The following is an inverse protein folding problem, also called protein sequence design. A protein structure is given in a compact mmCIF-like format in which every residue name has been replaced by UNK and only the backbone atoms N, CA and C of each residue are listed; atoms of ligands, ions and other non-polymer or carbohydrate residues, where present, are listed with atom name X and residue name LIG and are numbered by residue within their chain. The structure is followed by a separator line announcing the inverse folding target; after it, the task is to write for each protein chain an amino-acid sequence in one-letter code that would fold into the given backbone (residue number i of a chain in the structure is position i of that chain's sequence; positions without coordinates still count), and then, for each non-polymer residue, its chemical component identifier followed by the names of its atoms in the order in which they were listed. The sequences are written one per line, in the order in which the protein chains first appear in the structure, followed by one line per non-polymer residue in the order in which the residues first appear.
data_IF_640814073974
#
_entry.id   IF_640814073974
#
_cell.length_a   1.000
_cell.length_b   1.000
_cell.length_c   1.000
_cell.angle_alpha   90.00
_cell.angle_beta   90.00
_cell.angle_gamma   90.00
#
_symmetry.space_group_name_H-M   'P 1'
#
loop_
_entity.id
_entity.type
_entity.pdbx_description
1 polymer ?
#
# COMPACT_ATOMS: atom_id res chain seq x y z
N UNK A 1 12.34 -9.79 2.62
CA UNK A 1 12.40 -8.49 2.49
C UNK A 1 11.64 -6.98 2.95
N UNK A 2 11.85 -5.94 3.55
CA UNK A 2 10.84 -5.15 3.96
C UNK A 2 10.28 -4.32 3.03
N UNK A 3 8.84 -4.08 3.33
CA UNK A 3 8.05 -3.45 2.30
C UNK A 3 8.78 -1.91 1.54
N UNK A 4 10.12 -1.49 2.45
CA UNK A 4 10.42 -0.51 1.86
C UNK A 4 11.17 -0.83 0.82
N UNK A 5 12.28 -2.08 0.67
CA UNK A 5 13.17 -2.38 0.24
C UNK A 5 12.71 -3.02 -1.10
N UNK A 6 11.06 -3.37 -0.89
CA UNK A 6 10.11 -4.11 -2.04
C UNK A 6 10.01 -2.83 -2.91
N UNK A 7 9.76 -2.07 -2.36
CA UNK A 7 9.34 -0.57 -2.83
C UNK A 7 10.32 -0.03 -3.42
N UNK A 8 11.49 0.14 -2.77
CA UNK A 8 12.43 0.48 -3.38
C UNK A 8 13.23 0.09 -5.24
N UNK A 9 13.36 -1.24 -4.89
CA UNK A 9 13.48 -2.49 -5.79
C UNK A 9 12.25 -2.42 -6.56
N UNK A 10 11.36 -2.80 -6.66
CA UNK A 10 10.19 -2.28 -8.05
C UNK A 10 10.26 -1.02 -8.37
N UNK A 11 10.61 0.23 -7.98
CA UNK A 11 11.12 1.45 -8.55
C UNK A 11 12.46 1.34 -9.60
N UNK A 12 13.47 0.33 -9.14
CA UNK A 12 14.60 0.37 -10.09
C UNK A 12 13.92 -0.56 -11.32
N UNK A 13 13.21 -1.52 -10.77
CA UNK A 13 13.56 -2.36 -12.13
C UNK A 13 12.72 -1.79 -13.46
N UNK A 14 11.79 -0.47 -13.16
CA UNK A 14 11.11 -0.61 -14.47
C UNK A 14 11.83 1.19 -15.13
N UNK A 15 12.25 0.45 -16.44
CA UNK A 15 13.23 1.57 -17.00
C UNK A 15 11.73 2.23 -17.93
N UNK A 16 11.24 3.47 -17.64
CA UNK A 16 10.12 3.93 -18.61
C UNK A 16 8.52 4.04 -18.25
N UNK A 17 8.69 4.04 -16.93
CA UNK A 17 7.20 4.31 -16.39
C UNK A 17 7.66 5.51 -15.21
N UNK A 18 6.66 6.74 -15.50
CA UNK A 18 7.57 7.84 -14.37
C UNK A 18 8.14 7.23 -13.10
N UNK A 19 9.38 7.63 -12.68
CA UNK A 19 9.59 7.79 -11.48
C UNK A 19 8.55 8.29 -10.36
N UNK A 20 8.51 7.34 -9.78
CA UNK A 20 7.73 7.31 -8.40
C UNK A 20 8.38 8.32 -7.69
N UNK A 21 8.25 9.54 -7.67
CA UNK A 21 9.81 10.12 -6.49
C UNK A 21 9.47 9.96 -5.00
N UNK A 22 10.99 9.74 -4.34
CA UNK A 22 11.17 9.25 -3.29
C UNK A 22 10.12 9.59 -2.42
N UNK A 23 9.49 10.34 -2.60
CA UNK A 23 8.53 11.27 -1.68
C UNK A 23 7.17 10.16 -1.43
N UNK A 24 6.81 9.39 -2.47
CA UNK A 24 6.19 8.63 -2.45
C UNK A 24 6.18 7.17 -2.02
N UNK A 25 7.47 6.74 -1.24
CA UNK A 25 7.66 5.18 -0.44
C UNK A 25 7.67 5.61 1.10
N UNK A 26 7.62 6.83 1.38
CA UNK A 26 6.89 7.26 2.87
C UNK A 26 5.64 7.47 2.83
N UNK A 27 4.90 7.83 1.71
CA UNK A 27 3.56 7.66 1.55
C UNK A 27 3.03 6.66 1.71
N UNK A 28 3.24 5.66 1.00
CA UNK A 28 2.79 4.31 1.23
C UNK A 28 2.99 3.79 2.66
N UNK A 29 3.87 3.77 3.01
CA UNK A 29 4.50 3.57 4.98
C UNK A 29 3.48 4.27 5.52
N UNK A 30 3.45 5.35 5.42
CA UNK A 30 2.59 6.29 6.29
C UNK A 30 0.98 6.14 6.32
N UNK A 31 0.38 5.88 5.22
CA UNK A 31 -0.68 5.05 4.74
C UNK A 31 -1.69 3.71 5.28
N UNK A 32 -0.01 2.89 5.58
CA UNK A 32 -0.15 1.39 5.87
C UNK A 32 -0.20 1.46 7.31
N UNK A 33 0.75 2.40 8.08
CA UNK A 33 1.02 2.52 9.38
C UNK A 33 -0.48 3.71 9.97
N UNK A 34 -0.88 4.60 9.07
CA UNK A 34 -2.35 5.12 9.44
C UNK A 34 -3.39 4.30 9.65
N UNK A 35 -3.88 3.12 8.51
CA UNK A 35 -4.66 2.16 8.51
C UNK A 35 -4.97 1.19 9.44
N UNK A 36 -3.52 0.61 10.05
CA UNK A 36 -3.11 -0.14 11.31
C UNK A 36 -3.93 0.23 12.76
N UNK A 37 -3.31 1.91 12.40
CA UNK A 37 -3.33 2.34 13.84
C UNK A 37 -5.04 2.78 14.13
N UNK A 38 -5.67 3.16 13.00
CA UNK A 38 -6.83 3.45 12.68
C UNK A 38 -7.84 1.79 12.93
N UNK A 39 -7.30 1.00 12.77
CA UNK A 39 -7.56 -0.44 13.09
C UNK A 39 -8.47 -1.07 11.80
N UNK A 40 -8.51 -0.31 10.39
CA UNK A 40 -9.04 -0.24 9.21
C UNK A 40 -8.15 -1.67 8.77
N UNK A 41 -6.90 -1.98 8.40
CA UNK A 41 -6.33 -2.89 8.07
C UNK A 41 -5.23 -3.60 9.17
N UNK A 42 -5.53 -4.48 9.14
CA UNK A 42 -5.06 -5.39 11.17
C UNK A 42 -4.00 -6.58 10.14
N UNK A 43 -3.40 -6.59 9.01
CA UNK A 43 -2.61 -7.75 8.18
C UNK A 43 -3.30 -8.43 7.91
N UNK A 44 -4.34 -8.06 7.03
CA UNK A 44 -5.25 -9.01 6.32
C UNK A 44 -4.08 -9.50 4.97
N UNK A 45 -4.49 -11.12 4.53
CA UNK A 45 -3.51 -11.57 3.84
C UNK A 45 -3.95 -11.47 2.45
N UNK A 46 -5.48 -10.62 2.03
CA UNK A 46 -5.90 -10.25 1.06
C UNK A 46 -6.84 -9.03 1.15
N UNK A 47 -7.25 -8.34 0.21
CA UNK A 47 -7.87 -7.23 0.00
C UNK A 47 -9.43 -8.18 -0.12
N UNK A 48 -10.52 -8.52 1.20
CA UNK A 48 -11.99 -8.60 0.78
C UNK A 48 -12.84 -7.67 0.31
N UNK A 49 -13.48 -7.72 0.51
CA UNK A 49 -15.21 -6.48 -0.07
C UNK A 49 -15.12 -5.69 1.28
N UNK A 50 -15.09 -6.39 2.58
CA UNK A 50 -15.12 -5.81 3.92
C UNK A 50 -14.42 -4.54 4.07
N UNK A 51 -13.05 -5.21 3.69
CA UNK A 51 -11.76 -4.22 3.86
C UNK A 51 -11.81 -3.51 3.12
N UNK A 52 -12.39 -3.18 1.86
CA UNK A 52 -12.33 -2.40 0.74
C UNK A 52 -13.39 -1.40 0.92
N UNK A 53 -14.41 -1.91 1.50
CA UNK A 53 -15.62 -1.12 2.71
C UNK A 53 -15.00 -0.19 3.47
N UNK A 54 -14.67 -0.52 4.13
CA UNK A 54 -14.05 0.11 5.30
C UNK A 54 -13.04 1.01 4.88
N UNK A 55 -12.23 0.79 4.03
CA UNK A 55 -11.43 2.09 3.22
C UNK A 55 -12.29 2.92 2.29
N UNK A 56 -13.22 2.62 1.59
CA UNK A 56 -14.41 3.95 0.99
C UNK A 56 -15.07 4.14 2.33
N UNK A 57 -15.36 3.62 3.04
CA UNK A 57 -15.90 4.46 4.08
C UNK A 57 -15.22 5.69 4.96
N UNK A 58 -13.77 5.10 5.30
CA UNK A 58 -12.90 5.84 5.82
C UNK A 58 -12.04 7.01 4.90
N UNK A 59 -11.64 6.87 3.81
CA UNK A 59 -10.73 7.61 2.77
C UNK A 59 -11.74 7.77 1.62
N UNK A 60 -11.44 9.47 1.20
CA UNK A 60 -12.19 10.10 -0.08
C UNK A 60 -11.72 9.57 -1.28
N UNK A 61 -9.89 9.10 -1.37
CA UNK A 61 -9.34 8.97 -2.18
C UNK A 61 -9.34 7.38 -1.60
N UNK A 62 -9.75 6.65 -1.70
CA UNK A 62 -9.84 4.79 -0.98
C UNK A 62 -9.43 4.34 -2.33
N UNK A 63 -9.06 4.66 -3.58
CA UNK A 63 -8.35 3.42 -4.17
C UNK A 63 -6.87 3.86 -4.40
N UNK A 64 -6.88 5.17 -3.62
CA UNK A 64 -5.12 4.63 -3.48
C UNK A 64 -4.39 4.06 -1.99
N UNK A 65 -5.46 3.80 -1.19
CA UNK A 65 -5.47 3.13 -0.09
C UNK A 65 -5.42 1.43 -0.39
N UNK A 66 -6.42 1.33 -0.97
CA UNK A 66 -6.11 -0.23 -1.54
C UNK A 66 -5.45 -0.46 -2.38
N UNK A 67 -4.99 0.30 -3.20
CA UNK A 67 -3.36 0.05 -4.29
C UNK A 67 -2.14 0.28 -3.23
N UNK A 68 -2.19 0.63 -1.61
CA UNK A 68 -1.05 0.33 -1.36
C UNK A 68 -1.10 -0.48 -1.04
N UNK A 69 -2.18 -0.97 0.01
CA UNK A 69 -2.53 -2.70 0.56
C UNK A 69 -1.61 -3.84 -0.38
N UNK A 70 -2.60 -3.52 -1.62
CA UNK A 70 -2.21 -4.38 -3.01
C UNK A 70 -0.57 -4.71 -3.01
N UNK A 71 0.24 -3.40 -3.16
CA UNK A 71 1.66 -3.43 -3.08
C UNK A 71 2.27 -3.45 -2.25
N UNK A 72 1.47 -3.63 -0.99
CA UNK A 72 2.35 -4.47 0.41
C UNK A 72 1.57 -5.68 0.17
N UNK A 73 0.95 -6.66 -0.25
CA UNK A 73 0.47 -7.76 0.04
C UNK A 73 1.31 -8.46 -1.17
N UNK A 74 1.56 -7.79 -2.10
CA UNK A 74 2.48 -7.89 -3.41
C UNK A 74 3.83 -8.34 -2.79
N UNK A 75 4.62 -7.26 -2.03
CA UNK A 75 5.70 -7.28 -1.37
C UNK A 75 5.99 -8.49 -0.50
N UNK A 76 4.94 -9.20 0.11
CA UNK A 76 5.37 -9.96 1.02
C UNK A 76 5.31 -11.60 0.43
N UNK A 77 4.80 -11.63 -0.76
CA UNK A 77 4.28 -12.52 -1.82
C UNK A 77 3.42 -13.63 -1.29
N UNK A 78 1.81 -12.97 -0.55
CA UNK A 78 0.61 -13.60 -0.59
C UNK A 78 -0.01 -13.17 -1.57
#
# INVERSE_FOLDING_TARGET
MEFKEYLEQKHVLKKGERSLKEISIAQYINRLENMSREGIYNEEKQIDPILERKIQERYQDWKTYVKTIDHYLSSKKY
#
